data_IF_913948834220
#
_entry.id   IF_913948834220
#
_cell.length_a   1.000
_cell.length_b   1.000
_cell.length_c   1.000
_cell.angle_alpha   90.00
_cell.angle_beta   90.00
_cell.angle_gamma   90.00
#
_symmetry.space_group_name_H-M   'P 1'
#
loop_
_entity.id
_entity.type
_entity.pdbx_description
1 polymer ?
#
# COMPACT_ATOMS: atom_id res chain seq x y z
N UNK A 1 8.96 -6.19 -12.51
CA UNK A 1 9.81 -7.10 -11.66
C UNK A 1 9.15 -7.69 -10.57
N UNK A 2 9.25 -8.94 -11.04
CA UNK A 2 8.07 -10.17 -9.12
C UNK A 2 8.97 -10.08 -8.04
N UNK A 3 8.33 -10.23 -7.21
CA UNK A 3 8.82 -10.35 -5.77
C UNK A 3 9.94 -11.65 -5.51
N UNK A 4 9.57 -12.51 -6.33
CA UNK A 4 10.37 -13.66 -6.61
C UNK A 4 12.17 -13.24 -7.25
N UNK A 5 12.15 -12.25 -8.14
CA UNK A 5 13.45 -11.25 -8.61
C UNK A 5 13.95 -10.23 -8.15
N UNK A 6 13.30 -9.92 -7.08
CA UNK A 6 13.82 -8.84 -6.16
C UNK A 6 14.46 -9.59 -4.89
N UNK A 7 13.78 -10.82 -4.46
CA UNK A 7 14.45 -12.34 -3.40
C UNK A 7 15.83 -12.28 -4.36
N UNK A 8 15.98 -12.51 -5.53
CA UNK A 8 17.23 -13.29 -5.79
C UNK A 8 18.00 -12.18 -5.96
N UNK A 9 17.99 -10.60 -6.23
CA UNK A 9 18.56 -9.51 -6.60
C UNK A 9 19.18 -9.07 -4.76
N UNK A 10 18.20 -8.99 -4.46
CA UNK A 10 18.79 -8.14 -3.40
C UNK A 10 18.71 -8.84 -1.73
N UNK A 11 18.15 -10.18 -1.49
CA UNK A 11 18.14 -11.38 -0.92
C UNK A 11 17.12 -10.89 0.07
N UNK A 12 16.29 -10.00 -0.16
CA UNK A 12 15.02 -9.76 0.66
C UNK A 12 13.65 -10.40 0.48
N UNK A 13 13.45 -11.35 0.80
CA UNK A 13 11.90 -12.02 1.12
C UNK A 13 10.64 -11.36 1.17
N UNK A 14 9.37 -11.13 0.29
CA UNK A 14 8.24 -10.46 0.51
C UNK A 14 7.33 -11.46 -0.01
N UNK A 15 5.91 -10.85 0.56
CA UNK A 15 4.29 -11.19 -0.10
C UNK A 15 4.43 -10.98 -1.56
N UNK A 16 4.14 -11.50 -2.77
CA UNK A 16 3.87 -11.05 -3.51
C UNK A 16 2.63 -10.22 -4.27
N UNK A 17 2.22 -9.21 -3.21
CA UNK A 17 1.34 -8.69 -3.07
C UNK A 17 1.85 -7.27 -2.94
N UNK A 18 1.20 -6.23 -3.29
CA UNK A 18 1.24 -4.52 -3.02
C UNK A 18 0.03 -4.46 -2.10
N UNK A 19 0.32 -3.57 -0.76
CA UNK A 19 -0.82 -3.06 -0.21
C UNK A 19 -1.15 -1.71 -0.11
N UNK A 20 -2.02 -1.72 -0.30
CA UNK A 20 -2.44 0.01 -0.75
C UNK A 20 -3.02 0.26 0.04
N UNK A 21 -2.57 1.18 0.56
CA UNK A 21 -2.68 1.92 1.92
C UNK A 21 -4.13 2.95 1.93
N UNK A 22 -5.34 2.67 2.11
CA UNK A 22 -6.33 3.74 2.40
C UNK A 22 -6.68 4.35 3.86
N UNK A 23 -6.09 5.20 4.75
CA UNK A 23 -6.45 5.54 5.71
C UNK A 23 -7.52 6.55 5.96
N UNK A 24 -8.63 6.18 7.01
CA UNK A 24 -9.93 6.79 7.17
C UNK A 24 -9.80 8.57 7.01
N UNK A 25 -9.00 8.73 7.73
CA UNK A 25 -8.88 10.04 7.27
C UNK A 25 -8.51 10.78 6.00
N UNK A 26 -8.27 9.83 5.36
CA UNK A 26 -7.92 10.08 3.51
C UNK A 26 -6.30 11.15 3.80
N UNK A 27 -5.40 11.11 4.34
CA UNK A 27 -4.07 11.50 4.70
C UNK A 27 -3.20 10.87 4.10
N UNK A 28 -2.54 10.85 2.92
CA UNK A 28 -1.51 10.77 2.64
C UNK A 28 -0.43 11.06 2.92
N UNK A 29 0.56 10.38 3.93
CA UNK A 29 1.80 11.12 4.38
C UNK A 29 2.43 10.83 3.21
N UNK A 30 3.79 12.21 3.46
CA UNK A 30 5.30 12.59 2.08
C UNK A 30 5.71 11.05 2.24
N UNK A 31 5.37 10.64 3.68
CA UNK A 31 6.59 9.23 4.02
C UNK A 31 5.49 8.29 5.09
N UNK A 32 5.74 6.66 4.39
CA UNK A 32 5.18 5.66 5.71
C UNK A 32 5.79 5.53 7.05
N UNK A 33 7.22 5.69 6.37
CA UNK A 33 8.73 5.32 7.60
C UNK A 33 8.16 6.20 8.76
N UNK A 34 7.60 6.86 9.23
CA UNK A 34 7.64 7.82 10.35
C UNK A 34 7.07 6.93 11.76
N UNK A 35 7.29 6.04 11.75
CA UNK A 35 7.38 5.15 13.22
C UNK A 35 8.83 4.34 13.06
N UNK A 36 8.81 4.00 14.20
CA UNK A 36 10.17 3.21 14.28
C UNK A 36 9.95 2.03 14.28
N UNK A 37 8.70 1.66 13.94
CA UNK A 37 8.44 -0.17 13.59
C UNK A 37 8.39 -0.30 12.00
N UNK A 38 8.84 0.82 11.23
CA UNK A 38 8.43 0.73 9.92
C UNK A 38 9.62 1.73 9.23
N UNK A 39 10.13 1.09 8.30
CA UNK A 39 11.56 1.56 7.50
C UNK A 39 11.37 1.43 6.44
N UNK A 40 11.87 2.29 5.65
CA UNK A 40 12.13 2.15 4.13
C UNK A 40 13.22 1.56 3.94
N UNK A 41 12.91 0.39 3.31
CA UNK A 41 14.45 -0.65 2.70
C UNK A 41 15.11 -0.53 1.29
N UNK A 42 13.94 -0.13 0.43
CA UNK A 42 14.69 -0.28 -0.97
C UNK A 42 13.38 -0.36 -2.43
N UNK A 43 13.50 0.42 -3.65
CA UNK A 43 12.91 0.17 -4.64
C UNK A 43 12.65 -0.78 -4.89
N UNK A 44 11.83 -1.68 -6.10
CA UNK A 44 11.31 -2.71 -6.92
C UNK A 44 12.36 -1.96 -7.76
N UNK A 45 12.71 -2.40 -9.15
CA UNK A 45 13.16 -2.21 -10.41
C UNK A 45 12.31 -1.24 -10.76
N UNK A 46 12.16 -0.06 -11.48
CA UNK A 46 11.73 1.09 -12.18
C UNK A 46 10.88 0.04 -13.25
N UNK A 47 9.38 -0.13 -13.33
CA UNK A 47 8.79 -0.31 -14.86
C UNK A 47 8.41 0.97 -15.37
N UNK A 48 8.78 0.81 -16.64
CA UNK A 48 8.72 1.93 -17.70
C UNK A 48 8.01 1.78 -18.93
N UNK A 49 7.28 2.93 -19.15
CA UNK A 49 6.31 2.80 -20.00
C UNK A 49 5.99 4.53 -20.62
N UNK A 50 5.36 4.37 -21.93
CA UNK A 50 5.79 5.23 -22.43
C UNK A 50 4.01 5.20 -22.14
N UNK A 51 3.61 6.89 -21.56
CA UNK A 51 2.36 6.87 -21.04
C UNK A 51 1.91 7.76 -21.39
N UNK A 52 0.75 8.74 -21.43
CA UNK A 52 0.41 10.21 -22.09
C UNK A 52 0.86 11.09 -22.46
N UNK A 53 1.80 10.59 -23.43
CA UNK A 53 3.10 11.45 -24.22
C UNK A 53 4.04 11.67 -23.12
N UNK A 54 3.81 11.09 -21.88
CA UNK A 54 5.50 10.58 -21.53
C UNK A 54 6.02 9.72 -21.97
N UNK A 55 7.18 9.81 -22.60
CA UNK A 55 8.53 8.80 -22.79
C UNK A 55 9.13 8.45 -21.69
N UNK A 56 8.87 6.95 -21.82
CA UNK A 56 9.69 6.18 -20.63
C UNK A 56 9.15 6.31 -18.82
N UNK A 57 8.16 6.79 -18.95
CA UNK A 57 7.50 7.19 -17.68
C UNK A 57 7.53 5.97 -17.01
N UNK A 58 8.27 6.31 -15.87
CA UNK A 58 9.21 5.74 -14.60
C UNK A 58 7.96 5.28 -13.50
N UNK A 59 7.49 3.90 -13.29
CA UNK A 59 6.95 3.63 -11.56
C UNK A 59 7.76 3.20 -11.08
N UNK A 60 7.37 2.98 -9.76
CA UNK A 60 8.21 2.78 -8.52
C UNK A 60 7.85 1.88 -7.52
N UNK A 61 8.17 1.16 -7.02
CA UNK A 61 7.19 0.29 -6.36
C UNK A 61 8.01 0.42 -4.36
N UNK A 62 7.86 0.99 -3.50
CA UNK A 62 8.79 0.94 -2.41
C UNK A 62 8.51 -0.48 -1.20
N UNK A 63 9.54 -1.01 -0.91
CA UNK A 63 9.28 -1.86 0.21
C UNK A 63 9.78 -1.63 1.28
N UNK A 64 9.35 -1.68 2.23
CA UNK A 64 9.32 -1.78 4.09
C UNK A 64 9.76 -2.89 4.48
N UNK A 65 10.42 -2.20 5.73
CA UNK A 65 11.00 -3.12 6.74
C UNK A 65 9.79 -3.14 7.59
N UNK A 66 8.98 -3.86 8.37
CA UNK A 66 8.13 -3.57 9.20
C UNK A 66 8.61 -4.73 10.57
N UNK A 67 8.69 -3.96 11.55
CA UNK A 67 9.29 -4.38 12.99
C UNK A 67 7.45 -4.54 13.53
N UNK A 68 7.05 -6.01 14.67
CA UNK A 68 6.18 -6.28 14.98
C UNK A 68 6.79 -7.77 16.16
N UNK A 69 6.91 -6.92 17.52
CA UNK A 69 7.33 -8.14 18.82
C UNK A 69 8.48 -8.11 18.23
N UNK A 70 9.06 -7.43 17.79
CA UNK A 70 11.07 -7.76 17.68
C UNK A 70 11.35 -8.87 16.46
N UNK A 71 9.88 -9.62 15.77
CA UNK A 71 10.20 -10.18 14.70
C UNK A 71 9.83 -8.97 13.53
N UNK A 72 10.83 -9.27 12.35
CA UNK A 72 10.36 -8.27 11.24
C UNK A 72 10.18 -9.10 9.94
N UNK A 73 9.41 -8.27 9.22
CA UNK A 73 9.06 -8.67 7.72
C UNK A 73 8.65 -7.67 7.15
N UNK A 74 9.36 -7.86 5.44
CA UNK A 74 9.19 -6.56 4.36
C UNK A 74 7.32 -6.98 3.53
N UNK A 75 7.11 -5.72 3.48
CA UNK A 75 6.07 -5.25 2.48
C UNK A 75 6.28 -4.63 1.73
N UNK A 76 6.09 -4.62 0.27
CA UNK A 76 5.22 -3.50 -0.54
C UNK A 76 4.39 -2.82 -0.44
N UNK A 77 4.56 -1.20 0.14
CA UNK A 77 3.34 -0.45 0.66
C UNK A 77 3.55 1.20 -0.40
N UNK A 78 2.07 1.03 -0.79
CA UNK A 78 1.70 2.46 -1.44
C UNK A 78 1.02 2.98 -0.69
N UNK A 79 0.25 4.33 -0.59
CA UNK A 79 -0.83 5.04 -0.34
C UNK A 79 -1.53 5.39 -1.35
N UNK A 80 -2.99 5.20 -1.62
CA UNK A 80 -3.80 4.92 -2.58
C UNK A 80 -3.24 6.51 -2.90
N UNK A 81 -2.98 7.43 -3.96
CA UNK A 81 -2.42 8.39 -4.11
C UNK A 81 -3.85 9.40 -4.34
N UNK A 82 -5.25 8.87 -5.06
CA UNK A 82 -6.40 9.65 -5.78
C UNK A 82 -7.03 10.10 -4.46
N UNK A 83 -6.27 9.86 -2.98
CA UNK A 83 -6.76 10.49 -1.61
C UNK A 83 -6.78 11.75 -1.35
N UNK A 84 -5.68 11.88 -1.64
CA UNK A 84 -4.67 13.56 -1.68
C UNK A 84 -5.62 14.42 -2.60
N UNK A 85 -6.33 13.89 -3.31
CA UNK A 85 -7.56 14.75 -4.00
C UNK A 85 -8.58 15.20 -2.93
N UNK A 86 -9.28 14.07 -2.60
CA UNK A 86 -10.15 14.44 -1.69
C UNK A 86 -10.11 14.91 -0.49
N UNK A 87 -8.48 15.11 0.11
CA UNK A 87 -8.13 15.53 1.42
C UNK A 87 -8.01 16.66 0.91
N UNK A 88 -7.28 17.20 0.06
CA UNK A 88 -7.19 19.06 -0.26
C UNK A 88 -8.44 19.44 -0.47
N UNK A 89 -9.45 18.77 -0.94
CA UNK A 89 -10.68 19.62 -1.37
C UNK A 89 -11.62 19.73 0.13
N UNK A 90 -11.54 18.87 0.79
CA UNK A 90 -11.62 19.07 1.91
C UNK A 90 -10.99 20.09 3.02
N UNK A 91 -9.59 20.32 2.96
CA UNK A 91 -9.03 20.89 3.54
C UNK A 91 -8.85 23.06 2.66
N UNK A 92 -9.30 22.87 1.65
CA UNK A 92 -10.15 23.97 1.11
C UNK A 92 -11.16 24.31 0.99
N UNK A 93 -12.08 24.11 2.06
CA UNK A 93 -13.44 24.02 2.34
C UNK A 93 -14.22 23.75 1.23
N UNK A 94 -14.29 23.02 0.16
CA UNK A 94 -14.70 22.73 -0.91
C UNK A 94 -15.56 21.25 -0.68
N UNK A 95 -15.18 20.48 0.05
CA UNK A 95 -16.04 19.28 0.67
C UNK A 95 -16.37 19.27 1.88
N UNK A 96 -17.47 18.82 2.58
CA UNK A 96 -17.85 18.40 3.56
C UNK A 96 -17.42 17.13 4.14
N UNK A 97 -17.05 16.93 5.45
CA UNK A 97 -15.93 15.54 5.48
C UNK A 97 -16.82 14.49 5.68
N UNK A 98 -18.06 14.43 5.43
CA UNK A 98 -18.83 13.36 5.54
C UNK A 98 -18.83 13.02 4.14
N UNK A 99 -19.06 14.02 2.78
CA UNK A 99 -18.93 13.67 2.02
C UNK A 99 -17.40 13.27 1.37
N UNK A 100 -16.15 13.79 1.58
CA UNK A 100 -14.93 12.77 1.80
C UNK A 100 -14.98 11.46 2.22
N UNK A 101 -15.47 11.29 3.26
CA UNK A 101 -15.74 9.70 3.20
C UNK A 101 -16.53 9.06 2.86
N UNK A 102 -17.92 9.19 2.34
CA UNK A 102 -18.67 8.96 1.01
C UNK A 102 -18.12 8.68 -0.26
N UNK A 103 -17.29 9.67 -0.67
CA UNK A 103 -15.80 9.60 -1.96
C UNK A 103 -15.12 8.08 -1.77
N UNK A 104 -14.03 8.37 -0.48
CA UNK A 104 -13.67 7.76 -0.06
C UNK A 104 -14.39 5.89 -0.36
N UNK A 105 -15.38 5.65 0.22
CA UNK A 105 -15.89 4.16 0.59
C UNK A 105 -16.27 4.30 -1.17
N UNK A 106 -16.84 5.01 -2.05
CA UNK A 106 -17.13 4.94 -3.22
C UNK A 106 -16.13 4.43 -4.12
N UNK A 107 -15.15 4.85 -3.82
CA UNK A 107 -13.99 5.17 -4.56
C UNK A 107 -13.12 3.33 -4.14
N UNK A 108 -12.78 2.70 -2.39
CA UNK A 108 -12.93 1.84 -2.46
C UNK A 108 -13.54 0.70 -2.85
N UNK A 109 -14.71 0.97 -2.64
CA UNK A 109 -15.76 -0.32 -3.27
C UNK A 109 -15.48 -0.48 -5.11
N UNK A 110 -15.68 0.73 -5.98
CA UNK A 110 -15.39 0.59 -7.33
C UNK A 110 -14.17 0.19 -7.86
N UNK A 111 -13.08 0.20 -6.86
CA UNK A 111 -11.91 -0.23 -7.00
C UNK A 111 -11.66 -1.52 -6.73
N UNK A 112 -12.31 -2.30 -5.72
CA UNK A 112 -12.47 -3.87 -5.41
C UNK A 112 -13.06 -4.09 -6.11
N UNK A 113 -14.38 -3.72 -6.63
CA UNK A 113 -15.31 -4.34 -8.59
C UNK A 113 -14.38 -4.48 -9.30
N UNK A 114 -13.12 -3.54 -9.60
CA UNK A 114 -12.83 -3.29 -10.70
C UNK A 114 -11.19 -4.52 -10.93
N UNK A 115 -10.50 -4.47 -9.69
CA UNK A 115 -10.12 -5.52 -9.39
C UNK A 115 -10.11 -7.25 -8.83
N UNK A 116 -12.02 -7.43 -9.11
CA UNK A 116 -12.19 -8.48 -9.08
C UNK A 116 -12.28 -8.99 -10.21
N UNK A 117 -13.18 -8.02 -11.37
CA UNK A 117 -13.52 -8.42 -12.78
C UNK A 117 -12.24 -8.98 -13.57
N UNK A 118 -10.90 -8.85 -12.94
CA UNK A 118 -9.56 -8.68 -13.42
C UNK A 118 -8.47 -9.88 -13.05
N UNK A 119 -8.93 -11.30 -13.57
CA UNK A 119 -8.14 -12.23 -13.67
C UNK A 119 -6.71 -11.97 -12.76
N UNK A 120 -6.28 -12.68 -11.54
CA UNK A 120 -5.40 -12.36 -10.71
C UNK A 120 -5.23 -11.00 -9.91
N UNK A 121 -6.00 -10.25 -10.18
CA UNK A 121 -5.61 -8.84 -9.61
C UNK A 121 -5.61 -8.72 -8.25
N UNK A 122 -6.44 -9.29 -7.14
CA UNK A 122 -6.38 -9.50 -5.96
C UNK A 122 -5.06 -10.68 -5.25
N UNK A 123 -4.54 -11.21 -6.12
CA UNK A 123 -3.31 -12.36 -5.66
C UNK A 123 -1.99 -11.22 -5.50
N UNK A 124 -2.08 -10.29 -6.55
CA UNK A 124 -0.94 -9.03 -6.23
C UNK A 124 -1.42 -8.05 -5.85
N UNK A 125 -2.18 -7.67 -4.99
CA UNK A 125 -2.94 -6.28 -4.95
C UNK A 125 -3.59 -6.89 -3.68
N UNK A 126 -3.88 -5.51 -2.26
CA UNK A 126 -4.87 -6.21 -1.17
C UNK A 126 -4.97 -4.54 -0.90
N UNK A 127 -6.20 -4.20 -0.74
CA UNK A 127 -6.31 -2.80 -0.13
C UNK A 127 -6.84 -2.98 1.11
N UNK A 128 -5.77 -1.89 1.91
CA UNK A 128 -5.60 -1.90 3.45
C UNK A 128 -6.37 -0.40 4.06
N UNK A 129 -7.87 -0.75 4.19
CA UNK A 129 -8.39 -0.18 5.22
C UNK A 129 -8.39 0.12 6.50
N UNK A 130 -7.85 1.57 6.98
CA UNK A 130 -8.04 1.46 8.26
C UNK A 130 -7.79 2.85 8.99
N UNK A 131 -8.29 2.64 10.82
CA UNK A 131 -8.74 3.79 11.18
C UNK A 131 -7.13 4.84 11.56
N UNK A 132 -6.59 5.65 10.71
CA UNK A 132 -5.44 6.09 11.16
C UNK A 132 -5.29 7.10 12.27
N UNK A 133 -6.15 7.17 12.84
CA UNK A 133 -6.31 7.89 14.24
C UNK A 133 -6.40 7.47 15.12
N UNK A 134 -6.99 5.96 15.72
CA UNK A 134 -7.14 5.31 16.65
C UNK A 134 -5.79 3.96 16.30
N UNK A 135 -5.34 3.56 15.20
CA UNK A 135 -4.37 2.46 14.81
C UNK A 135 -3.07 2.97 14.55
N UNK A 136 -2.64 1.86 14.83
CA UNK A 136 -0.84 2.28 14.60
C UNK A 136 -0.95 0.88 13.43
N UNK A 137 -0.40 1.34 11.98
CA UNK A 137 -0.02 0.75 10.72
C UNK A 137 0.65 -0.50 10.59
N UNK A 138 1.52 -0.48 12.20
CA UNK A 138 2.65 -2.14 12.06
C UNK A 138 1.66 -3.03 12.05
N UNK A 139 0.68 -2.37 13.56
CA UNK A 139 0.10 -3.19 14.15
C UNK A 139 -1.75 -4.05 13.06
N UNK A 140 -1.51 -2.96 12.62
CA UNK A 140 -2.70 -3.69 10.78
C UNK A 140 -1.81 -4.65 10.33
N UNK A 141 -0.96 -3.92 9.61
CA UNK A 141 0.00 -4.69 8.60
C UNK A 141 0.68 -6.04 9.38
N UNK A 142 0.90 -6.17 10.43
CA UNK A 142 1.26 -7.89 11.18
C UNK A 142 -0.50 -8.53 10.93
N UNK A 143 -1.62 -7.60 11.67
CA UNK A 143 -2.36 -8.71 11.53
C UNK A 143 -3.20 -9.06 10.57
N UNK A 144 -2.83 -8.41 8.96
CA UNK A 144 -3.63 -8.93 7.74
C UNK A 144 -3.30 -10.37 7.26
N UNK A 145 -4.36 -11.04 7.44
CA UNK A 145 -4.44 -12.80 7.01
C UNK A 145 -3.69 -13.48 5.76
N UNK A 146 -3.42 -12.05 5.30
CA UNK A 146 -2.13 -12.64 3.70
C UNK A 146 -0.46 -12.55 4.16
N UNK A 147 -0.62 -11.82 5.29
CA UNK A 147 0.72 -11.42 5.82
C UNK A 147 1.19 -12.41 7.10
N UNK A 148 -0.83 -12.71 7.92
CA UNK A 148 0.28 -13.69 8.76
C UNK A 148 0.14 -15.20 7.59
N UNK A 149 -0.65 -15.23 6.64
CA UNK A 149 -0.39 -16.50 5.99
C UNK A 149 0.98 -16.85 5.29
N UNK A 150 1.58 -15.77 4.87
CA UNK A 150 3.21 -15.92 4.45
C UNK A 150 4.02 -16.08 5.28
N UNK A 151 4.03 -15.33 6.77
CA UNK A 151 4.91 -15.52 7.41
C UNK A 151 4.82 -17.18 7.80
N UNK A 152 3.95 -17.40 8.24
CA UNK A 152 3.69 -19.13 8.65
C UNK A 152 4.35 -20.22 7.59
N UNK A 153 4.60 -19.52 6.19
CA UNK A 153 4.72 -20.01 5.08
C UNK A 153 6.45 -20.28 4.74
N UNK A 154 7.14 -19.10 5.56
CA UNK A 154 8.48 -19.04 5.22
C UNK A 154 9.11 -18.65 6.62
N UNK A 155 8.70 -18.53 7.96
CA UNK A 155 9.65 -18.34 9.15
C UNK A 155 9.23 -19.96 9.98
N UNK A 156 8.05 -20.33 9.93
CA UNK A 156 8.61 -22.02 10.22
C UNK A 156 9.12 -22.83 9.37
#
# INVERSE_FOLDING_TARGET
MTAEQFKTKEGIQLPNKLYILFPKSCKVKKYIDKSDCIEYTKNFLAFKLDHGGIKAREYHISVYRIDYNGKFFYCALEYAQPLKNLRALKENGKMPLSEMYAERDSFIKNLTQMLQDRENSFEVCELVEYDDENSELHDILSNLPSVQKYKRQTIE
#
